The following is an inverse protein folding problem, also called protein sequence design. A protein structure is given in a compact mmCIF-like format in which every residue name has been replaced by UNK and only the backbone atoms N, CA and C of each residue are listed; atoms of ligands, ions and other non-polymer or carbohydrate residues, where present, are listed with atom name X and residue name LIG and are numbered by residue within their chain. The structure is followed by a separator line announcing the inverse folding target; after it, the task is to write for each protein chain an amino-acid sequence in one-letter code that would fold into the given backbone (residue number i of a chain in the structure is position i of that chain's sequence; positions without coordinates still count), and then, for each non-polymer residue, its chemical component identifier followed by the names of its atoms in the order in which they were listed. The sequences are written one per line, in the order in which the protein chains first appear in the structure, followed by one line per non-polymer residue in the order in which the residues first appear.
data_IF_259529885670
#
_entry.id   IF_259529885670
#
_cell.length_a   1.000
_cell.length_b   1.000
_cell.length_c   1.000
_cell.angle_alpha   90.00
_cell.angle_beta   90.00
_cell.angle_gamma   90.00
#
_symmetry.space_group_name_H-M   'P 1'
#
loop_
_entity.id
_entity.type
_entity.pdbx_description
1 polymer ?
#
# COMPACT_ATOMS: atom_id res chain seq x y z
N UNK A 1 16.10 -34.18 12.19
CA UNK A 1 14.89 -34.52 12.56
C UNK A 1 13.81 -33.47 12.47
N UNK A 2 12.57 -33.40 11.56
CA UNK A 2 12.35 -32.50 10.94
C UNK A 2 11.11 -31.93 12.03
N UNK A 3 11.20 -30.68 12.91
CA UNK A 3 10.39 -30.15 14.01
C UNK A 3 9.39 -29.90 13.28
N UNK A 4 8.22 -30.58 14.52
CA UNK A 4 6.62 -30.29 14.05
C UNK A 4 6.06 -29.65 15.38
N UNK A 5 5.43 -28.41 14.32
CA UNK A 5 4.45 -27.57 15.34
C UNK A 5 3.02 -27.01 15.44
N UNK A 6 2.33 -27.07 16.24
CA UNK A 6 0.99 -27.06 15.99
C UNK A 6 0.14 -26.04 16.39
N UNK A 7 -0.80 -24.78 15.91
CA UNK A 7 -1.37 -23.35 15.96
C UNK A 7 -2.39 -23.87 15.69
N UNK A 8 -3.52 -23.00 16.24
CA UNK A 8 -4.96 -23.11 15.49
C UNK A 8 -4.79 -21.93 14.62
N UNK A 9 -4.53 -21.18 14.60
CA UNK A 9 -3.92 -20.13 12.89
C UNK A 9 -2.31 -20.04 12.79
N UNK A 10 -2.19 -20.11 11.57
CA UNK A 10 -0.36 -19.74 11.25
C UNK A 10 -0.92 -19.03 10.24
N UNK A 11 -0.48 -17.93 9.72
CA UNK A 11 -0.03 -16.29 9.72
C UNK A 11 1.37 -16.84 8.81
N UNK A 12 1.32 -16.93 7.29
CA UNK A 12 2.71 -16.64 6.85
C UNK A 12 3.20 -15.33 6.14
N UNK A 13 3.90 -14.63 6.78
CA UNK A 13 4.46 -13.13 6.65
C UNK A 13 4.22 -12.38 7.77
N UNK A 14 5.54 -11.74 8.10
CA UNK A 14 5.14 -10.69 9.22
C UNK A 14 5.47 -9.05 8.59
N UNK A 15 4.35 -9.29 7.97
CA UNK A 15 4.04 -7.76 6.89
C UNK A 15 3.01 -7.27 7.46
N UNK A 16 2.58 -6.16 7.20
CA UNK A 16 1.51 -5.10 8.01
C UNK A 16 0.17 -6.57 8.12
N UNK A 17 0.06 -6.78 7.54
CA UNK A 17 -1.51 -7.85 7.16
C UNK A 17 -1.32 -8.68 7.97
N UNK A 18 0.04 -9.50 8.17
CA UNK A 18 -0.23 -10.64 9.15
C UNK A 18 0.64 -10.01 10.72
N UNK A 19 0.80 -8.94 11.15
CA UNK A 19 1.43 -8.57 12.47
C UNK A 19 -0.20 -7.89 13.31
N UNK A 20 -0.59 -6.91 12.13
CA UNK A 20 -1.88 -6.78 12.48
C UNK A 20 -2.86 -7.67 13.22
N UNK A 21 -2.69 -8.92 12.27
CA UNK A 21 -3.85 -10.28 12.04
C UNK A 21 -3.28 -10.66 13.33
N UNK A 22 -1.95 -11.19 13.54
CA UNK A 22 -1.27 -11.71 14.36
C UNK A 22 -1.94 -10.88 15.87
N UNK A 23 -1.50 -9.35 16.06
CA UNK A 23 -1.67 -9.18 17.28
C UNK A 23 -3.33 -9.10 17.67
N UNK A 24 -4.38 -9.14 16.87
CA UNK A 24 -5.96 -8.82 16.93
C UNK A 24 -6.28 -10.40 17.09
N UNK A 25 -5.74 -11.66 16.42
CA UNK A 25 -5.77 -12.73 16.77
C UNK A 25 -5.75 -13.17 18.23
N UNK A 26 -4.42 -13.04 18.75
CA UNK A 26 -3.91 -13.24 19.78
C UNK A 26 -4.23 -12.57 21.15
N UNK A 27 -5.04 -11.28 20.87
CA UNK A 27 -5.72 -10.24 21.77
C UNK A 27 -7.06 -10.74 22.01
N UNK A 28 -7.73 -11.95 20.92
CA UNK A 28 -8.64 -12.22 21.31
C UNK A 28 -8.79 -13.83 21.42
N UNK A 29 -7.98 -14.43 21.97
CA UNK A 29 -7.66 -15.40 22.39
C UNK A 29 -7.54 -16.48 21.66
N UNK A 30 -7.31 -16.39 20.87
CA UNK A 30 -6.67 -17.85 19.38
C UNK A 30 -5.40 -18.18 20.08
N UNK A 31 -4.94 -18.86 19.72
CA UNK A 31 -3.67 -19.20 19.45
C UNK A 31 -2.93 -19.51 18.45
N UNK A 32 -2.29 -18.43 18.08
CA UNK A 32 -1.55 -17.72 16.09
C UNK A 32 -0.26 -17.70 16.40
N UNK A 33 0.90 -18.84 15.45
CA UNK A 33 1.88 -18.71 14.77
C UNK A 33 2.11 -17.70 14.02
N UNK A 34 3.21 -16.54 13.75
CA UNK A 34 2.94 -15.73 12.71
C UNK A 34 4.54 -15.88 12.27
N UNK A 35 5.06 -16.69 10.89
CA UNK A 35 5.78 -17.02 10.40
C UNK A 35 6.79 -15.87 9.65
N UNK A 36 7.61 -15.29 9.64
CA UNK A 36 8.75 -14.58 8.93
C UNK A 36 9.87 -15.10 8.04
N UNK A 37 9.83 -15.08 6.87
CA UNK A 37 11.27 -15.80 6.22
C UNK A 37 12.72 -14.74 6.79
N UNK A 38 12.62 -13.29 7.17
CA UNK A 38 13.91 -13.04 7.47
C UNK A 38 13.59 -12.77 8.96
N UNK A 39 15.20 -12.50 9.48
CA UNK A 39 15.67 -12.30 10.34
C UNK A 39 14.96 -11.18 11.50
N UNK A 40 14.87 -10.11 10.46
CA UNK A 40 14.10 -8.65 11.31
C UNK A 40 13.14 -8.10 10.28
N UNK A 41 12.66 -7.50 10.86
CA UNK A 41 11.40 -6.29 9.57
C UNK A 41 12.24 -5.36 8.89
N UNK A 42 13.72 -5.26 8.78
CA UNK A 42 14.15 -4.21 8.00
C UNK A 42 14.10 -4.17 6.58
N UNK A 43 13.68 -3.92 6.02
CA UNK A 43 13.38 -3.21 4.46
C UNK A 43 13.42 -1.92 4.02
N UNK A 44 14.34 -1.95 3.19
CA UNK A 44 14.76 -0.28 2.30
C UNK A 44 13.77 -0.39 1.72
N UNK A 45 13.22 1.23 1.63
CA UNK A 45 12.60 1.82 0.94
C UNK A 45 10.79 0.95 0.62
N UNK A 46 10.54 0.75 1.83
CA UNK A 46 9.13 0.15 1.86
C UNK A 46 8.35 0.88 2.48
N UNK A 47 6.98 1.55 2.29
CA UNK A 47 5.70 1.09 2.78
C UNK A 47 5.75 2.24 4.22
N UNK A 48 5.80 3.65 3.99
CA UNK A 48 6.42 4.55 5.04
C UNK A 48 4.95 5.36 5.11
N UNK A 49 3.84 5.12 4.32
CA UNK A 49 2.71 5.71 4.94
C UNK A 49 1.69 4.98 6.00
N UNK A 50 1.54 5.14 6.78
CA UNK A 50 0.75 5.44 7.88
C UNK A 50 -0.37 5.97 8.14
N UNK A 51 -1.66 5.91 7.36
CA UNK A 51 -3.33 6.75 7.08
C UNK A 51 -3.94 6.55 8.29
N UNK A 52 -4.58 7.87 8.33
CA UNK A 52 -6.08 8.20 9.38
C UNK A 52 -6.51 7.04 9.16
N UNK A 53 -7.05 6.12 8.82
CA UNK A 53 -7.60 4.82 8.99
C UNK A 53 -7.26 4.12 9.77
N UNK A 54 -5.77 3.70 9.81
CA UNK A 54 -4.84 3.31 10.30
C UNK A 54 -4.27 3.47 11.44
N UNK A 55 -4.50 4.86 11.96
CA UNK A 55 -4.48 5.29 13.09
C UNK A 55 -5.68 5.44 14.09
N UNK A 56 -6.77 5.35 13.50
CA UNK A 56 -7.81 5.05 14.06
C UNK A 56 -7.87 3.30 14.39
N UNK A 57 -7.69 2.55 13.93
CA UNK A 57 -7.85 1.15 14.19
C UNK A 57 -6.86 0.98 15.42
N UNK A 58 -5.50 1.86 15.55
CA UNK A 58 -4.42 1.91 16.83
C UNK A 58 -4.85 2.72 17.95
N UNK A 59 -5.86 3.47 17.97
CA UNK A 59 -6.91 4.06 18.99
C UNK A 59 -7.83 3.24 19.47
N UNK A 60 -8.50 2.60 18.61
CA UNK A 60 -9.50 1.66 19.07
C UNK A 60 -9.01 0.50 19.99
N UNK A 61 -7.97 0.26 19.40
CA UNK A 61 -6.88 -0.72 20.12
C UNK A 61 -6.11 0.18 21.28
N UNK A 62 -6.48 0.98 22.03
CA UNK A 62 -5.63 1.92 22.95
C UNK A 62 -4.42 1.98 22.90
N UNK A 63 -3.70 1.99 21.36
CA UNK A 63 -2.16 1.93 21.12
C UNK A 63 -1.82 2.98 20.72
N UNK A 64 -2.64 4.14 20.42
CA UNK A 64 -2.45 5.27 19.31
C UNK A 64 -1.18 5.76 20.42
N UNK A 65 -1.47 5.98 21.59
CA UNK A 65 -0.69 7.24 22.27
C UNK A 65 0.88 6.86 22.36
N UNK A 66 0.97 6.04 22.36
CA UNK A 66 2.42 5.01 22.51
C UNK A 66 3.11 5.02 21.06
N UNK A 67 1.95 4.14 20.20
CA UNK A 67 2.10 4.66 18.91
C UNK A 67 2.86 5.98 18.32
N UNK A 68 2.54 7.30 18.33
CA UNK A 68 2.78 8.35 18.27
C UNK A 68 4.34 9.14 18.76
N UNK A 69 4.66 8.04 19.85
CA UNK A 69 5.79 8.42 20.59
C UNK A 69 6.85 8.12 19.72
N UNK A 70 7.13 7.36 18.89
CA UNK A 70 7.65 6.54 17.94
C UNK A 70 7.98 7.74 16.65
N UNK A 71 9.26 8.04 16.43
CA UNK A 71 10.01 9.42 15.43
C UNK A 71 9.22 9.17 14.22
N UNK A 72 8.26 10.36 13.66
CA UNK A 72 7.37 10.10 12.75
C UNK A 72 7.29 11.44 11.93
N UNK A 73 6.83 12.02 10.77
CA UNK A 73 6.52 13.15 10.51
C UNK A 73 4.92 13.16 9.86
N UNK A 74 4.25 14.52 10.19
CA UNK A 74 2.86 14.32 9.94
C UNK A 74 2.87 15.22 9.09
N UNK A 75 1.96 14.43 7.65
CA UNK A 75 1.71 14.97 6.45
C UNK A 75 0.07 15.15 6.31
N UNK A 76 0.16 16.46 6.05
CA UNK A 76 -1.61 17.05 6.35
C UNK A 76 -2.14 17.32 5.03
N UNK A 77 -1.51 17.22 3.84
CA UNK A 77 -2.22 17.31 2.83
C UNK A 77 -0.89 16.28 1.96
N UNK A 78 -1.17 16.44 0.85
CA UNK A 78 -0.42 15.98 -0.05
C UNK A 78 -0.79 16.39 -1.41
N UNK A 79 0.83 16.63 -2.30
CA UNK A 79 0.94 17.38 -3.62
C UNK A 79 1.79 17.42 -4.41
N UNK A 80 2.06 18.47 -5.06
CA UNK A 80 3.20 18.53 -5.55
C UNK A 80 3.74 19.76 -6.87
N UNK A 81 4.17 19.63 -8.13
CA UNK A 81 4.97 20.56 -9.00
C UNK A 81 4.15 19.67 -10.24
N UNK A 82 3.53 20.14 -10.94
CA UNK A 82 3.14 19.81 -12.29
C UNK A 82 3.64 20.66 -12.89
N UNK A 83 4.81 20.50 -13.80
CA UNK A 83 5.56 21.46 -14.79
C UNK A 83 5.91 23.06 -14.15
N UNK A 84 5.27 24.13 -13.90
CA UNK A 84 5.68 25.31 -13.36
C UNK A 84 4.15 25.50 -12.09
N UNK A 85 3.21 24.49 -12.13
CA UNK A 85 2.08 24.49 -11.21
C UNK A 85 1.96 23.66 -10.60
N UNK A 86 2.13 24.52 -9.16
CA UNK A 86 1.63 23.45 -7.59
C UNK A 86 0.21 23.10 -7.72
N UNK A 87 0.05 21.81 -7.20
CA UNK A 87 -1.14 21.12 -7.21
C UNK A 87 -1.40 20.62 -5.64
N UNK A 88 -2.51 20.97 -4.90
CA UNK A 88 -2.57 19.93 -3.69
C UNK A 88 -3.38 19.00 -3.93
N UNK A 89 -3.26 17.40 -4.30
CA UNK A 89 -3.94 16.35 -4.57
C UNK A 89 -4.95 15.82 -3.67
N UNK A 90 -4.64 16.05 -2.39
CA UNK A 90 -5.41 15.69 -1.31
C UNK A 90 -5.17 16.17 -0.14
N UNK A 91 -6.03 16.61 1.04
CA UNK A 91 -6.00 17.60 2.44
C UNK A 91 -6.93 16.22 3.10
N UNK A 92 -5.95 16.05 3.85
CA UNK A 92 -6.66 15.13 5.34
C UNK A 92 -6.96 15.71 6.79
N UNK A 93 -6.69 17.18 6.77
CA UNK A 93 -7.90 18.46 7.96
C UNK A 93 -9.34 18.34 8.20
N UNK A 94 -9.59 17.61 7.37
CA UNK A 94 -11.28 17.31 7.67
C UNK A 94 -12.01 15.45 7.37
N UNK A 95 -10.81 14.76 7.82
CA UNK A 95 -11.38 13.03 7.43
C UNK A 95 -11.94 12.70 8.97
N UNK A 96 -12.91 12.22 8.95
CA UNK A 96 -13.72 11.74 10.39
C UNK A 96 -13.08 10.78 11.17
N UNK A 97 -11.72 10.82 11.19
CA UNK A 97 -11.11 10.21 12.32
C UNK A 97 -10.18 10.98 13.15
N UNK A 98 -9.63 10.36 14.69
CA UNK A 98 -9.07 11.30 15.35
C UNK A 98 -7.69 12.00 14.94
N UNK A 99 -6.86 11.31 14.51
CA UNK A 99 -5.82 11.54 13.56
C UNK A 99 -5.96 12.28 12.54
N UNK A 100 -5.46 13.80 11.97
CA UNK A 100 -6.15 14.24 10.98
C UNK A 100 -4.75 14.16 9.60
N UNK A 101 -4.32 13.04 9.75
CA UNK A 101 -2.52 13.16 8.87
C UNK A 101 -2.14 11.56 8.74
N UNK A 102 -1.50 12.04 7.68
CA UNK A 102 -1.09 10.37 7.43
C UNK A 102 0.74 10.50 8.24
N UNK A 103 0.92 9.54 8.57
CA UNK A 103 2.14 9.38 9.73
C UNK A 103 2.94 8.63 8.60
N UNK A 104 4.09 9.89 8.52
CA UNK A 104 5.53 8.95 7.44
C UNK A 104 6.50 8.39 8.66
N UNK A 105 6.80 7.14 8.35
CA UNK A 105 7.70 6.34 9.47
C UNK A 105 7.83 5.24 8.18
N UNK A 106 9.22 4.67 9.03
CA UNK A 106 9.88 3.38 8.23
C UNK A 106 9.02 2.54 8.78
N UNK A 107 8.38 1.44 7.60
CA UNK A 107 7.47 0.59 8.18
C UNK A 107 8.30 -0.45 9.34
N UNK A 108 9.47 -0.65 9.41
CA UNK A 108 10.13 -1.61 10.52
C UNK A 108 9.70 -0.63 11.98
N UNK A 109 9.42 0.20 12.08
CA UNK A 109 9.20 0.72 13.42
C UNK A 109 7.46 0.37 13.63
N UNK A 110 6.60 0.40 12.65
CA UNK A 110 5.67 0.12 12.11
C UNK A 110 5.59 -1.38 13.38
N UNK A 111 5.97 -2.42 12.15
CA UNK A 111 5.97 -3.80 12.77
C UNK A 111 6.83 -4.63 14.15
N UNK A 112 8.12 -3.53 14.43
CA UNK A 112 8.56 -3.98 15.57
C UNK A 112 7.16 -3.00 16.52
N UNK A 113 6.69 -2.34 16.58
CA UNK A 113 6.00 -2.13 17.75
C UNK A 113 4.53 -3.00 17.89
N UNK A 114 4.07 -3.85 16.62
CA UNK A 114 3.49 -4.38 16.83
C UNK A 114 3.80 -5.64 17.13
N UNK A 115 5.29 -6.22 17.00
CA UNK A 115 5.60 -7.15 17.36
C UNK A 115 5.68 -7.41 18.94
N UNK A 116 5.92 -6.16 19.59
CA UNK A 116 6.43 -5.73 20.80
C UNK A 116 5.04 -6.05 21.31
N UNK A 117 4.07 -5.25 20.78
CA UNK A 117 2.57 -5.38 21.41
C UNK A 117 2.21 -6.82 21.74
N UNK A 118 2.35 -7.40 20.67
CA UNK A 118 2.06 -8.91 20.43
C UNK A 118 2.37 -10.08 21.23
N UNK A 119 3.95 -9.95 21.86
CA UNK A 119 4.39 -10.92 22.21
C UNK A 119 4.00 -10.89 23.89
N UNK A 120 3.02 -10.02 24.37
CA UNK A 120 2.52 -9.86 25.50
C UNK A 120 1.13 -10.52 25.92
N UNK A 121 0.97 -11.33 24.56
CA UNK A 121 -0.11 -12.63 24.44
C UNK A 121 0.37 -13.72 24.83
N UNK A 122 0.53 -14.56 26.03
CA UNK A 122 1.15 -15.83 25.56
C UNK A 122 0.73 -17.18 24.84
N UNK A 123 -0.13 -16.57 23.97
CA UNK A 123 -0.95 -17.71 22.85
C UNK A 123 -0.41 -16.59 20.98
N UNK A 124 0.47 -16.00 21.41
CA UNK A 124 1.30 -15.52 20.50
C UNK A 124 2.64 -15.65 20.11
N UNK A 125 2.95 -16.32 18.97
CA UNK A 125 4.68 -16.96 18.85
C UNK A 125 4.76 -15.92 16.95
N UNK A 126 5.92 -15.13 17.33
CA UNK A 126 6.64 -14.93 15.90
C UNK A 126 7.89 -15.53 15.68
N UNK A 127 7.85 -15.71 14.46
CA UNK A 127 9.04 -17.25 14.29
C UNK A 127 9.40 -16.64 12.97
N UNK A 128 10.96 -15.57 13.36
CA UNK A 128 11.62 -14.70 12.39
C UNK A 128 12.66 -16.23 11.66
N UNK A 129 13.41 -15.83 10.42
CA UNK A 129 13.79 -16.80 9.61
C UNK A 129 13.34 -18.32 9.27
N UNK A 130 11.78 -18.18 9.74
CA UNK A 130 10.93 -19.30 9.13
C UNK A 130 10.10 -19.10 7.56
N UNK A 131 10.75 -19.50 6.46
CA UNK A 131 10.20 -19.40 5.44
C UNK A 131 8.74 -20.45 4.64
N UNK A 132 8.22 -20.01 4.96
CA UNK A 132 6.99 -21.04 4.02
C UNK A 132 7.51 -21.48 2.51
N UNK A 133 7.59 -22.70 2.20
CA UNK A 133 8.19 -23.14 1.20
C UNK A 133 6.60 -24.27 0.21
N UNK A 134 5.73 -24.93 1.40
CA UNK A 134 5.20 -25.19 0.40
C UNK A 134 3.45 -25.35 1.87
N UNK A 135 2.23 -25.82 1.05
CA UNK A 135 1.48 -26.16 2.22
C UNK A 135 0.89 -27.84 2.49
N UNK A 136 0.62 -28.04 3.83
CA UNK A 136 0.49 -29.20 4.17
C UNK A 136 -1.06 -29.08 3.90
N UNK A 137 -1.54 -30.54 3.08
CA UNK A 137 -2.68 -31.01 2.67
C UNK A 137 -2.94 -32.14 3.28
N UNK A 138 -4.29 -32.52 4.05
CA UNK A 138 -4.78 -33.96 4.11
C UNK A 138 -6.24 -33.76 3.22
N UNK A 139 -6.81 -34.80 2.29
CA UNK A 139 -7.62 -34.69 1.77
C UNK A 139 -7.73 -33.31 0.44
N UNK A 140 -9.12 -32.70 0.50
CA UNK A 140 -9.12 -31.61 -0.11
C UNK A 140 -8.87 -30.21 1.49
N UNK A 141 -8.22 -29.90 1.97
CA UNK A 141 -7.86 -29.05 3.06
C UNK A 141 -6.43 -29.07 3.38
N UNK A 142 -6.46 -27.49 3.53
CA UNK A 142 -4.76 -27.18 3.80
C UNK A 142 -5.07 -27.34 5.57
N UNK A 143 -3.82 -28.14 5.79
CA UNK A 143 -3.55 -28.27 7.12
C UNK A 143 -2.58 -27.86 8.14
N UNK A 144 -1.94 -27.30 7.03
CA UNK A 144 -0.65 -26.27 7.77
C UNK A 144 0.34 -25.61 6.72
N UNK A 145 1.74 -25.50 7.06
CA UNK A 145 2.99 -25.37 5.56
C UNK A 145 4.15 -25.87 6.50
N UNK A 146 4.63 -26.36 5.14
CA UNK A 146 6.42 -26.75 5.26
C UNK A 146 7.19 -25.41 5.37
N UNK A 147 8.15 -25.28 5.88
CA UNK A 147 8.69 -24.17 6.11
C UNK A 147 10.25 -24.85 6.26
N UNK A 148 10.91 -23.92 5.83
CA UNK A 148 12.37 -23.66 6.13
C UNK A 148 13.13 -23.12 7.20
N UNK A 149 13.90 -23.54 8.00
CA UNK A 149 14.32 -22.46 9.32
C UNK A 149 15.90 -22.51 8.85
N UNK A 150 16.75 -22.01 9.91
CA UNK A 150 18.11 -21.96 10.24
C UNK A 150 18.64 -23.66 10.77
N UNK A 151 17.46 -24.48 11.60
CA UNK A 151 18.00 -25.38 11.58
C UNK A 151 17.64 -26.78 10.92
N UNK A 152 17.18 -26.14 9.55
CA UNK A 152 16.02 -27.06 8.97
C UNK A 152 14.91 -26.87 8.62
N UNK A 153 14.20 -28.61 8.11
CA UNK A 153 12.74 -28.19 7.36
C UNK A 153 12.26 -28.02 8.81
N UNK A 154 10.70 -27.53 8.67
CA UNK A 154 10.17 -27.67 9.71
C UNK A 154 8.45 -27.86 9.30
N UNK A 155 7.45 -28.27 10.06
CA UNK A 155 6.11 -28.86 9.41
C UNK A 155 5.53 -27.81 10.55
N UNK A 156 4.47 -26.93 10.50
CA UNK A 156 3.63 -26.13 11.28
C UNK A 156 2.09 -26.55 10.79
N UNK A 157 1.16 -27.11 11.48
CA UNK A 157 -0.05 -27.79 11.67
C UNK A 157 -0.97 -26.85 11.85
N UNK A 158 -1.81 -26.32 11.51
CA UNK A 158 -3.04 -25.41 11.68
C UNK A 158 -4.22 -25.75 11.26
N UNK A 159 -5.65 -25.36 12.13
CA UNK A 159 -6.90 -25.45 11.69
C UNK A 159 -7.55 -24.44 10.38
N UNK A 160 -5.91 -23.25 10.20
CA UNK A 160 -6.36 -22.18 9.29
C UNK A 160 -4.86 -21.92 8.54
N UNK A 161 -4.62 -21.60 7.96
CA UNK A 161 -3.60 -21.11 7.20
C UNK A 161 -4.29 -19.45 6.46
N UNK A 162 -3.26 -18.24 7.10
CA UNK A 162 -3.44 -16.95 6.56
C UNK A 162 -2.38 -16.53 5.83
N UNK A 163 -2.58 -16.44 4.38
CA UNK A 163 -1.66 -16.37 3.53
C UNK A 163 -1.08 -14.22 4.04
N UNK A 164 -0.36 -14.10 4.15
CA UNK A 164 0.31 -12.52 3.93
C UNK A 164 1.56 -12.09 3.64
N UNK A 165 1.84 -13.17 2.41
CA UNK A 165 3.43 -13.60 2.22
C UNK A 165 3.97 -12.16 1.31
N UNK A 166 2.47 -11.38 0.58
CA UNK A 166 2.83 -10.31 -0.28
C UNK A 166 2.85 -10.96 -1.70
N UNK A 167 3.26 -9.86 -2.62
CA UNK A 167 3.14 -9.70 -3.79
C UNK A 167 3.45 -10.99 -4.84
N UNK A 168 4.61 -11.95 -3.92
CA UNK A 168 5.46 -12.83 -4.74
C UNK A 168 4.77 -14.21 -3.77
N UNK A 169 3.35 -13.94 -3.08
CA UNK A 169 2.85 -15.20 -2.23
C UNK A 169 3.12 -16.63 -2.48
N UNK A 170 4.10 -17.54 -2.14
CA UNK A 170 4.33 -18.83 -1.93
C UNK A 170 2.96 -19.39 -1.91
N UNK A 171 2.22 -18.96 -0.47
CA UNK A 171 1.05 -19.96 -0.13
C UNK A 171 -0.20 -19.51 -1.26
N UNK A 172 -0.46 -18.68 -2.08
CA UNK A 172 -0.80 -18.38 -3.24
C UNK A 172 -0.87 -19.26 -4.26
N UNK A 173 0.54 -19.32 -4.74
CA UNK A 173 0.98 -20.12 -5.72
C UNK A 173 0.74 -21.44 -5.38
N UNK A 174 1.06 -22.15 -4.33
CA UNK A 174 0.99 -23.35 -3.58
C UNK A 174 -0.42 -23.69 -3.88
N UNK A 175 -1.38 -22.93 -3.81
CA UNK A 175 -3.08 -23.55 -3.62
C UNK A 175 -3.75 -22.83 -4.80
N UNK A 176 -2.81 -22.26 -5.90
CA UNK A 176 -2.97 -22.51 -7.09
C UNK A 176 -4.24 -21.71 -7.53
N UNK A 177 -4.23 -20.22 -6.66
CA UNK A 177 -5.22 -19.39 -6.50
C UNK A 177 -4.73 -18.45 -7.62
N UNK A 178 -6.37 -18.20 -9.06
CA UNK A 178 -5.98 -17.64 -10.39
C UNK A 178 -5.69 -16.01 -9.77
N UNK A 179 -5.20 -15.44 -10.53
CA UNK A 179 -4.55 -14.57 -10.61
C UNK A 179 -5.04 -13.68 -11.32
N UNK A 180 -5.32 -12.32 -11.37
CA UNK A 180 -5.70 -10.97 -12.39
C UNK A 180 -5.03 -10.24 -12.16
N UNK A 181 -4.58 -10.24 -13.09
CA UNK A 181 -3.19 -9.27 -13.67
C UNK A 181 -3.80 -7.54 -13.99
N UNK A 182 -3.64 -6.69 -13.97
CA UNK A 182 -3.77 -5.52 -13.97
C UNK A 182 -2.52 -4.65 -14.92
N UNK A 183 -2.27 -4.61 -15.88
CA UNK A 183 -1.26 -4.21 -16.56
C UNK A 183 -0.85 -2.14 -15.72
N UNK A 184 0.56 -2.03 -15.83
CA UNK A 184 0.79 -1.22 -15.36
C UNK A 184 2.45 -0.13 -15.92
N UNK A 185 2.01 0.78 -16.44
CA UNK A 185 3.09 1.39 -17.23
C UNK A 185 3.86 1.86 -16.80
N UNK A 186 4.09 1.65 -15.41
CA UNK A 186 5.61 1.98 -14.48
C UNK A 186 6.39 1.11 -13.37
N UNK A 187 7.50 1.76 -13.19
CA UNK A 187 8.15 1.04 -12.11
C UNK A 187 8.81 2.55 -11.11
N UNK A 188 8.83 1.68 -10.01
CA UNK A 188 9.68 2.73 -9.13
C UNK A 188 11.11 2.51 -9.18
N UNK A 189 12.34 3.62 -8.96
CA UNK A 189 13.38 3.64 -8.50
C UNK A 189 13.49 4.49 -7.28
N UNK A 190 14.12 3.68 -6.41
CA UNK A 190 14.04 4.58 -5.00
C UNK A 190 15.72 4.59 -4.63
N UNK A 191 16.35 5.33 -4.17
CA UNK A 191 17.24 5.99 -3.78
C UNK A 191 17.30 7.37 -2.28
N UNK A 192 18.04 7.12 -2.03
CA UNK A 192 18.26 8.39 -1.11
C UNK A 192 19.21 9.54 -1.30
N UNK A 193 19.27 10.30 -0.96
CA UNK A 193 19.62 11.64 -1.64
C UNK A 193 19.90 12.78 0.19
N UNK A 194 20.82 13.60 0.30
CA UNK A 194 21.17 14.55 1.39
C UNK A 194 19.51 15.79 1.26
N UNK A 195 19.18 16.23 2.47
CA UNK A 195 18.26 17.33 2.02
C UNK A 195 19.14 18.41 3.40
N UNK A 196 19.18 19.62 2.11
CA UNK A 196 19.57 20.72 2.97
C UNK A 196 18.84 22.10 3.50
N UNK A 197 19.21 22.62 4.57
CA UNK A 197 18.16 23.45 5.27
C UNK A 197 17.21 24.29 4.30
N UNK A 198 17.62 24.66 2.88
CA UNK A 198 16.97 25.54 1.82
C UNK A 198 16.23 24.94 0.95
N UNK A 199 16.00 23.45 1.17
CA UNK A 199 15.31 22.61 0.34
C UNK A 199 13.72 22.87 0.35
N UNK A 200 12.76 22.81 -0.45
CA UNK A 200 11.54 22.97 -0.10
C UNK A 200 11.01 22.08 0.66
N UNK A 201 10.61 22.43 1.69
CA UNK A 201 9.78 21.65 2.72
C UNK A 201 8.46 20.67 2.49
N UNK A 202 7.42 21.42 1.70
CA UNK A 202 6.33 20.97 1.41
C UNK A 202 5.88 19.82 -0.24
N UNK A 203 7.39 19.77 -0.96
CA UNK A 203 7.29 19.47 -2.20
C UNK A 203 7.20 17.75 -2.21
N UNK A 204 6.22 17.35 -2.40
CA UNK A 204 5.85 15.49 -2.83
C UNK A 204 6.26 15.09 -3.63
N UNK A 205 6.02 15.43 -4.72
CA UNK A 205 5.80 15.39 -5.99
C UNK A 205 6.09 16.14 -7.42
N UNK A 206 7.09 15.92 -7.85
CA UNK A 206 7.48 17.01 -9.05
C UNK A 206 7.57 16.22 -10.32
N UNK A 207 6.77 16.73 -11.28
CA UNK A 207 5.93 16.18 -12.74
C UNK A 207 6.78 16.98 -14.05
N UNK A 208 7.39 17.01 -14.73
CA UNK A 208 8.11 17.55 -15.26
C UNK A 208 9.25 16.80 -16.54
N UNK A 209 9.35 17.22 -17.86
CA UNK A 209 9.99 16.78 -18.54
C UNK A 209 9.92 14.90 -18.96
N UNK A 210 8.78 14.70 -18.96
CA UNK A 210 8.61 13.00 -18.89
C UNK A 210 9.15 12.42 -17.60
N UNK A 211 8.92 12.74 -16.43
CA UNK A 211 9.34 12.14 -15.57
C UNK A 211 8.75 12.51 -14.10
N UNK A 212 8.17 12.00 -13.63
CA UNK A 212 7.89 11.77 -12.06
C UNK A 212 8.90 11.61 -10.87
N UNK A 213 9.04 12.57 -9.82
CA UNK A 213 9.90 12.37 -9.12
C UNK A 213 9.10 12.78 -7.68
N UNK A 214 9.36 11.80 -6.84
CA UNK A 214 8.64 11.98 -5.37
C UNK A 214 9.88 12.00 -4.52
N UNK A 215 9.59 12.76 -3.36
CA UNK A 215 10.41 13.04 -2.51
C UNK A 215 10.17 13.28 -1.08
N UNK A 216 10.27 12.20 -0.27
CA UNK A 216 9.87 11.96 0.77
C UNK A 216 10.67 12.43 1.49
N UNK A 217 10.31 13.95 2.35
CA UNK A 217 11.41 14.22 3.63
C UNK A 217 11.31 13.59 4.63
N UNK A 218 12.54 13.03 5.28
CA UNK A 218 13.35 11.90 6.40
C UNK A 218 13.74 12.91 7.30
N UNK A 219 13.61 14.37 7.39
CA UNK A 219 14.45 15.33 8.45
C UNK A 219 16.18 15.82 7.38
N UNK A 220 17.04 14.89 7.48
CA UNK A 220 18.23 15.03 7.09
C UNK A 220 18.47 14.43 5.61
N UNK A 221 17.15 13.54 5.24
CA UNK A 221 17.85 13.22 3.74
C UNK A 221 16.59 13.00 3.10
N UNK A 222 16.19 12.98 1.99
CA UNK A 222 15.46 12.45 1.02
C UNK A 222 15.08 11.28 0.95
N UNK A 223 14.11 10.44 0.92
CA UNK A 223 13.98 9.63 0.48
C UNK A 223 13.30 9.64 -0.68
N UNK A 224 13.81 9.34 -2.25
CA UNK A 224 13.48 9.99 -3.62
C UNK A 224 12.79 8.71 -3.99
N UNK A 225 12.01 8.68 -4.80
CA UNK A 225 11.54 7.77 -5.57
C UNK A 225 11.61 8.24 -7.43
N UNK A 226 12.13 7.85 -8.14
CA UNK A 226 12.14 8.28 -9.60
C UNK A 226 10.69 7.22 -10.28
N UNK A 227 9.96 7.87 -10.87
CA UNK A 227 9.14 6.81 -11.44
C UNK A 227 9.60 6.78 -12.77
N UNK A 228 9.47 5.94 -13.61
CA UNK A 228 9.83 5.62 -14.89
C UNK A 228 9.31 4.59 -15.95
N UNK A 229 9.11 4.10 -16.87
CA UNK A 229 8.74 3.72 -17.61
C UNK A 229 8.80 1.75 -17.36
N UNK A 230 7.96 1.36 -17.22
CA UNK A 230 7.64 -0.04 -16.65
C UNK A 230 8.64 -1.03 -18.08
N UNK A 231 10.00 -1.82 -17.16
CA UNK A 231 10.89 -2.61 -17.93
C UNK A 231 12.18 -1.42 -17.86
N UNK A 232 11.93 0.10 -17.79
CA UNK A 232 13.21 0.88 -18.14
C UNK A 232 14.25 0.99 -17.48
N UNK A 233 14.37 0.51 -16.41
CA UNK A 233 15.95 0.67 -15.40
C UNK A 233 16.84 -0.10 -15.88
N UNK A 234 17.07 -1.40 -17.15
CA UNK A 234 18.35 -1.68 -17.38
C UNK A 234 18.69 -0.62 -18.91
N UNK A 235 17.82 -0.14 -19.51
CA UNK A 235 18.25 1.09 -20.05
C UNK A 235 18.72 2.26 -19.64
N UNK A 236 18.22 2.83 -18.15
CA UNK A 236 18.77 4.06 -17.61
C UNK A 236 19.91 2.94 -17.39
N UNK A 237 20.26 2.10 -16.85
CA UNK A 237 22.15 1.75 -16.59
C UNK A 237 23.22 2.02 -17.25
N UNK A 238 22.53 1.60 -18.86
CA UNK A 238 23.16 1.55 -19.83
C UNK A 238 23.72 3.09 -20.26
N UNK A 239 22.90 3.63 -19.84
CA UNK A 239 23.17 5.23 -20.30
C UNK A 239 23.91 6.25 -19.39
N UNK A 240 24.03 5.42 -18.37
CA UNK A 240 25.21 5.36 -17.42
C UNK A 240 24.69 6.71 -16.29
N UNK A 241 25.19 6.65 -14.82
CA UNK A 241 24.52 6.94 -13.87
C UNK A 241 25.36 8.68 -14.15
N UNK A 242 25.59 9.02 -14.64
CA UNK A 242 25.93 10.70 -14.55
C UNK A 242 24.67 10.88 -15.62
N UNK A 243 23.93 10.34 -16.62
CA UNK A 243 22.62 10.81 -17.54
C UNK A 243 21.69 10.60 -16.22
N UNK A 244 21.87 9.74 -15.53
CA UNK A 244 20.51 9.46 -14.72
C UNK A 244 20.86 10.42 -13.13
N UNK A 245 21.70 11.54 -12.63
CA UNK A 245 21.65 12.68 -12.13
C UNK A 245 21.39 13.96 -12.99
N UNK A 246 22.27 14.03 -14.46
CA UNK A 246 21.56 14.91 -15.12
C UNK A 246 19.72 15.00 -14.96
N UNK A 247 18.90 13.28 -15.23
CA UNK A 247 17.46 13.81 -15.19
C UNK A 247 17.02 14.13 -13.90
N UNK A 248 17.37 13.62 -12.69
CA UNK A 248 17.08 13.89 -11.65
C UNK A 248 17.27 15.44 -11.37
N UNK A 249 18.65 16.41 -11.72
CA UNK A 249 18.63 17.62 -11.55
C UNK A 249 17.41 18.55 -12.35
N UNK A 250 17.20 17.92 -13.74
CA UNK A 250 16.33 18.36 -14.95
C UNK A 250 14.78 18.53 -14.21
N UNK A 251 14.52 17.59 -13.45
CA UNK A 251 13.05 17.54 -12.39
C UNK A 251 12.98 18.43 -11.11
N UNK A 252 13.98 18.47 -10.36
CA UNK A 252 14.29 18.60 -9.50
C UNK A 252 15.62 19.76 -8.85
N UNK A 253 15.91 21.19 -10.09
CA UNK A 253 17.32 21.81 -10.25
C UNK A 253 17.61 22.01 -8.26
N UNK A 254 16.43 22.49 -7.57
CA UNK A 254 16.84 22.24 -6.15
C UNK A 254 17.60 21.41 -5.23
N UNK A 255 17.78 20.31 -6.07
CA UNK A 255 18.79 19.03 -5.27
C UNK A 255 20.53 19.21 -5.76
N UNK A 256 20.48 19.99 -6.24
CA UNK A 256 22.22 20.67 -6.56
C UNK A 256 22.86 19.33 -6.71
N UNK A 257 23.95 19.99 -5.88
CA UNK A 257 24.76 18.73 -5.39
C UNK A 257 25.03 17.38 -4.77
N UNK A 258 23.59 17.53 -4.29
CA UNK A 258 23.13 16.14 -3.37
C UNK A 258 22.77 14.78 -4.34
N UNK A 259 22.62 15.09 -5.46
CA UNK A 259 22.69 13.98 -6.90
C UNK A 259 24.16 13.03 -6.54
N UNK A 260 25.00 13.99 -6.51
CA UNK A 260 26.35 13.22 -6.82
C UNK A 260 26.51 12.09 -5.79
N UNK A 261 25.48 12.48 -4.93
CA UNK A 261 26.25 11.17 -3.51
C UNK A 261 25.69 9.42 -4.06
N UNK A 262 25.21 9.31 -5.31
CA UNK A 262 24.62 8.49 -5.84
C UNK A 262 26.02 8.34 -6.76
N UNK A 263 26.54 7.30 -6.31
CA UNK A 263 27.76 6.68 -6.60
C UNK A 263 27.85 5.68 -7.41
N UNK A 264 27.18 4.67 -6.93
CA UNK A 264 26.35 3.70 -7.88
C UNK A 264 25.40 2.83 -7.99
N UNK A 265 24.81 2.09 -8.65
CA UNK A 265 23.74 1.52 -9.30
C UNK A 265 22.87 0.81 -7.64
N UNK A 266 23.68 0.72 -6.90
CA UNK A 266 23.53 -0.25 -6.05
C UNK A 266 22.76 0.73 -4.95
N UNK A 267 22.99 2.11 -4.94
CA UNK A 267 22.13 2.31 -4.38
C UNK A 267 20.74 3.00 -5.06
N UNK A 268 20.59 2.89 -5.68
CA UNK A 268 19.29 2.51 -6.53
C UNK A 268 18.75 1.36 -6.50
N UNK A 269 17.72 1.21 -5.85
CA UNK A 269 16.79 -0.11 -6.10
C UNK A 269 15.73 -0.27 -6.62
N UNK A 270 15.11 -0.87 -7.21
CA UNK A 270 13.95 -1.21 -8.41
C UNK A 270 12.79 -1.41 -7.52
N UNK A 271 11.76 -1.37 -7.65
CA UNK A 271 10.25 -1.50 -7.03
C UNK A 271 9.49 -1.90 -8.62
N UNK A 272 9.69 -2.87 -8.67
CA UNK A 272 8.51 -3.41 -9.67
C UNK A 272 7.48 -3.45 -9.49
N UNK A 273 6.57 -2.78 -10.00
CA UNK A 273 5.46 -2.18 -9.70
C UNK A 273 4.05 -3.62 -10.17
N UNK A 274 3.36 -3.50 -9.74
CA UNK A 274 2.39 -4.65 -10.39
C UNK A 274 1.03 -4.44 -9.50
N UNK A 275 -0.10 -4.33 -10.14
CA UNK A 275 -1.61 -4.32 -9.73
C UNK A 275 -2.06 -5.57 -9.71
N UNK A 276 -2.73 -6.59 -9.16
CA UNK A 276 -3.44 -7.57 -9.25
C UNK A 276 -4.29 -8.16 -8.55
N UNK A 277 -5.22 -8.88 -8.25
CA UNK A 277 -6.12 -9.62 -7.43
C UNK A 277 -6.44 -10.72 -7.95
N UNK A 278 -6.89 -11.45 -6.85
CA UNK A 278 -7.01 -13.41 -6.62
C UNK A 278 -8.37 -12.79 -7.01
N UNK A 279 -9.10 -13.95 -8.29
CA UNK A 279 -10.59 -14.07 -8.40
C UNK A 279 -11.18 -14.63 -6.62
N UNK A 280 -10.22 -15.77 -6.42
CA UNK A 280 -10.80 -16.69 -5.66
C UNK A 280 -9.70 -16.27 -4.14
N UNK A 281 -10.12 -15.87 -2.85
CA UNK A 281 -9.06 -15.32 -2.21
C UNK A 281 -8.91 -16.60 -0.78
N UNK A 282 -9.71 -17.64 -1.32
CA UNK A 282 -9.47 -18.69 -0.46
C UNK A 282 -9.79 -20.48 -0.92
N UNK A 283 -9.27 -20.90 -0.23
CA UNK A 283 -9.56 -22.75 -0.15
C UNK A 283 -9.64 -23.38 1.11
N UNK A 284 -10.41 -24.71 1.08
CA UNK A 284 -10.38 -25.15 2.47
C UNK A 284 -9.68 -25.16 3.06
N UNK A 285 -9.35 -24.53 4.46
CA UNK A 285 -8.19 -24.02 5.75
C UNK A 285 -7.23 -22.98 5.27
N UNK A 286 -7.39 -22.36 4.01
CA UNK A 286 -6.29 -21.29 3.47
C UNK A 286 -6.89 -20.15 2.84
N UNK A 287 -6.98 -18.71 3.81
CA UNK A 287 -7.26 -17.26 3.07
C UNK A 287 -6.07 -16.69 2.80
N UNK A 288 -5.97 -15.81 1.96
CA UNK A 288 -5.11 -15.19 1.49
C UNK A 288 -5.39 -13.54 1.60
N UNK A 289 -4.49 -12.60 2.12
CA UNK A 289 -5.32 -11.62 2.46
C UNK A 289 -4.02 -10.27 2.64
N UNK A 290 -4.17 -9.36 2.16
CA UNK A 290 -2.80 -7.58 1.48
C UNK A 290 -2.88 -8.48 -0.19
N UNK A 291 -1.68 -7.76 -0.03
CA UNK A 291 -0.69 -8.38 -1.23
C UNK A 291 -0.75 -9.52 -1.46
N UNK A 292 -0.75 -10.55 -0.43
CA UNK A 292 -0.76 -12.15 -1.36
C UNK A 292 -2.05 -12.23 -1.89
N UNK A 293 -3.59 -11.52 -1.66
CA UNK A 293 -4.44 -11.40 -2.12
C UNK A 293 -4.86 -10.10 -3.40
N UNK A 294 -4.35 -9.59 -3.11
CA UNK A 294 -4.45 -8.12 -4.21
C UNK A 294 -3.28 -7.15 -4.22
N UNK A 295 -2.35 -7.11 -4.84
CA UNK A 295 -1.24 -5.99 -4.99
C UNK A 295 -1.67 -4.81 -5.24
N UNK A 296 -1.10 -3.82 -4.77
CA UNK A 296 -1.47 -2.64 -4.86
C UNK A 296 -0.18 -1.70 -5.55
N UNK A 297 -0.50 -0.46 -6.06
CA UNK A 297 0.55 0.06 -6.55
C UNK A 297 0.89 1.21 -5.70
N UNK A 298 2.14 2.07 -5.39
CA UNK A 298 2.86 1.94 -4.57
C UNK A 298 1.91 3.89 -4.55
N UNK A 299 1.36 4.37 -5.51
CA UNK A 299 0.42 5.46 -5.41
C UNK A 299 -0.71 5.60 -4.88
N UNK A 300 -0.09 6.76 -3.79
CA UNK A 300 -1.00 7.49 -2.47
C UNK A 300 -0.74 6.30 -1.33
N UNK A 301 0.42 5.58 -1.21
CA UNK A 301 0.90 4.69 -0.19
C UNK A 301 -0.38 3.95 0.77
N UNK A 302 -1.90 3.47 -0.16
CA UNK A 302 -2.41 3.22 0.49
C UNK A 302 -2.25 1.63 0.50
N UNK A 303 -1.73 0.46 0.55
CA UNK A 303 -1.53 -0.56 0.28
C UNK A 303 -1.10 -0.93 1.75
N UNK A 304 -0.17 -0.86 2.59
CA UNK A 304 -0.30 -1.07 4.02
C UNK A 304 -1.72 -0.92 4.57
N UNK A 305 -2.51 0.32 4.16
CA UNK A 305 -3.54 0.35 4.89
C UNK A 305 -4.76 -0.27 4.44
N UNK A 306 -4.91 -0.76 3.38
CA UNK A 306 -5.66 -1.93 3.10
C UNK A 306 -5.15 -2.85 3.32
N UNK A 307 -4.18 -3.40 3.63
CA UNK A 307 -3.91 -4.78 3.95
C UNK A 307 -4.07 -4.64 5.62
N UNK A 308 -4.27 -3.62 6.31
CA UNK A 308 -4.56 -3.37 8.20
C UNK A 308 -6.26 -3.95 7.83
N UNK A 309 -6.71 -3.07 7.08
CA UNK A 309 -7.76 -3.26 6.96
C UNK A 309 -8.72 -4.47 6.74
N UNK A 310 -7.75 -5.45 5.99
CA UNK A 310 -8.37 -7.05 5.63
C UNK A 310 -7.88 -7.82 6.51
N UNK A 311 -7.09 -7.38 7.86
CA UNK A 311 -6.68 -7.71 9.54
C UNK A 311 -7.43 -7.92 9.84
N UNK A 312 -8.24 -6.79 10.17
CA UNK A 312 -9.26 -5.95 10.59
C UNK A 312 -10.54 -7.21 10.62
N UNK A 313 -10.61 -7.46 9.21
CA UNK A 313 -11.84 -7.95 8.79
C UNK A 313 -12.03 -9.01 8.77
N UNK A 314 -10.84 -9.78 9.06
CA UNK A 314 -10.17 -11.27 9.19
C UNK A 314 -10.45 -11.03 10.73
N UNK A 315 -10.07 -10.79 11.30
CA UNK A 315 -10.34 -10.85 13.00
C UNK A 315 -11.77 -11.03 13.37
N UNK A 316 -11.99 -9.93 12.99
CA UNK A 316 -13.33 -9.39 13.26
C UNK A 316 -15.16 -10.64 13.06
N UNK A 317 -14.19 -11.65 11.69
CA UNK A 317 -15.17 -12.51 11.02
C UNK A 317 -14.91 -13.95 11.65
N UNK A 318 -13.54 -14.06 12.15
CA UNK A 318 -12.80 -15.01 12.28
C UNK A 318 -12.38 -16.04 13.64
N UNK A 319 -11.95 -14.39 14.80
CA UNK A 319 -11.49 -14.54 15.70
C UNK A 319 -12.43 -15.79 16.83
N UNK A 320 -13.84 -15.77 16.61
CA UNK A 320 -14.76 -16.54 17.91
C UNK A 320 -14.91 -17.65 16.68
N UNK A 321 -14.87 -18.02 15.69
CA UNK A 321 -15.22 -19.46 15.13
C UNK A 321 -13.61 -20.09 15.16
N UNK A 322 -12.68 -19.08 15.35
CA UNK A 322 -11.49 -20.34 15.57
C UNK A 322 -11.64 -20.80 16.56
N UNK A 323 -11.71 -19.73 17.44
CA UNK A 323 -11.59 -20.50 19.06
C UNK A 323 -12.61 -21.02 19.13
N UNK A 324 -13.47 -21.42 19.07
CA UNK A 324 -15.01 -22.71 18.87
C UNK A 324 -14.24 -23.86 17.95
N UNK A 325 -13.37 -23.45 16.88
CA UNK A 325 -12.82 -24.60 15.94
C UNK A 325 -14.06 -24.90 14.91
N UNK A 326 -14.73 -23.99 14.56
CA UNK A 326 -16.05 -23.81 13.64
C UNK A 326 -15.51 -23.01 12.57
N UNK A 327 -14.48 -23.03 11.90
CA UNK A 327 -14.12 -22.49 10.56
C UNK A 327 -14.32 -23.06 9.22
N UNK A 328 -15.44 -22.21 8.73
CA UNK A 328 -15.89 -23.28 7.59
C UNK A 328 -15.90 -21.90 5.89
N UNK A 329 -15.57 -22.85 5.06
CA UNK A 329 -15.33 -21.81 3.53
C UNK A 329 -16.78 -20.69 4.01
N UNK A 330 -17.39 -21.07 3.89
CA UNK A 330 -18.28 -19.77 3.68
C UNK A 330 -18.05 -18.64 4.89
N UNK A 331 -17.48 -18.50 5.73
CA UNK A 331 -16.94 -17.74 6.62
C UNK A 331 -15.73 -16.96 5.88
N UNK A 332 -14.74 -18.20 5.37
CA UNK A 332 -13.40 -17.58 4.29
C UNK A 332 -14.27 -16.63 3.22
N UNK A 333 -14.94 -16.94 2.69
CA UNK A 333 -15.86 -16.61 1.75
C UNK A 333 -16.31 -15.27 1.69
N UNK A 334 -17.15 -15.00 3.56
CA UNK A 334 -17.65 -13.53 3.79
C UNK A 334 -16.29 -12.88 3.87
N UNK A 335 -15.67 -12.93 3.97
CA UNK A 335 -13.98 -12.23 4.31
C UNK A 335 -13.87 -11.70 3.18
N UNK A 336 -13.56 -12.46 2.13
CA UNK A 336 -13.23 -11.81 0.17
C UNK A 336 -14.24 -10.88 0.08
N UNK A 337 -16.26 -10.97 -0.27
CA UNK A 337 -17.19 -10.43 0.04
C UNK A 337 -16.53 -9.29 0.49
N UNK A 338 -16.88 -8.88 1.81
CA UNK A 338 -16.66 -7.54 2.56
C UNK A 338 -15.44 -6.81 1.97
N UNK A 339 -14.20 -6.74 1.77
CA UNK A 339 -12.74 -6.70 1.73
C UNK A 339 -13.31 -6.06 -0.22
N UNK A 340 -13.75 -6.99 -1.20
CA UNK A 340 -13.23 -6.97 -1.82
C UNK A 340 -13.67 -5.85 -3.13
N UNK A 341 -15.12 -4.95 -2.58
CA UNK A 341 -15.67 -3.80 -3.14
C UNK A 341 -14.29 -2.58 -2.63
N UNK A 342 -13.64 -2.58 -1.34
CA UNK A 342 -12.63 -1.41 -0.93
C UNK A 342 -11.42 -2.03 -1.74
N UNK A 343 -10.87 -3.08 -2.53
CA UNK A 343 -9.99 -3.38 -3.22
C UNK A 343 -10.21 -3.02 -4.40
N UNK A 344 -11.08 -3.08 -4.84
CA UNK A 344 -11.81 -3.03 -7.03
C UNK A 344 -11.84 -1.44 -6.76
N UNK A 345 -12.19 -0.79 -6.04
CA UNK A 345 -12.40 0.73 -6.31
C UNK A 345 -10.86 1.47 -5.91
N UNK A 346 -9.94 0.97 -5.01
CA UNK A 346 -8.87 1.52 -4.59
C UNK A 346 -8.02 0.84 -6.00
N UNK A 347 -7.73 0.19 -6.71
CA UNK A 347 -6.83 -0.46 -7.37
C UNK A 347 -8.06 0.44 -8.73
N UNK A 348 -8.94 0.50 -9.28
CA UNK A 348 -9.73 1.13 -10.48
C UNK A 348 -9.28 2.97 -10.45
N UNK A 349 -8.85 3.29 -9.04
CA UNK A 349 -8.56 4.52 -9.07
C UNK A 349 -7.27 4.98 -8.98
N UNK A 350 -6.03 3.83 -8.60
CA UNK A 350 -5.00 3.61 -8.76
C UNK A 350 -4.24 3.67 -10.51
N UNK A 351 -5.30 2.26 -11.33
CA UNK A 351 -5.28 2.15 -12.45
C UNK A 351 -5.68 3.74 -13.55
N UNK A 352 -6.75 4.49 -13.05
CA UNK A 352 -7.09 5.46 -14.12
C UNK A 352 -5.86 6.73 -13.88
N UNK A 353 -5.10 6.74 -12.14
CA UNK A 353 -4.21 7.60 -11.73
C UNK A 353 -2.86 7.33 -12.63
N UNK A 354 -2.35 5.74 -13.12
CA UNK A 354 -1.78 5.21 -13.93
C UNK A 354 -1.89 6.01 -15.43
N UNK A 355 -2.75 6.15 -16.11
CA UNK A 355 -3.55 6.74 -17.25
C UNK A 355 -2.34 8.25 -17.22
N UNK A 356 -2.72 8.82 -16.68
CA UNK A 356 -1.87 10.45 -16.74
C UNK A 356 -0.38 10.68 -16.57
N UNK A 357 0.03 8.86 -15.54
CA UNK A 357 2.02 9.26 -16.00
C UNK A 357 2.04 8.44 -17.48
N UNK A 358 1.23 7.81 -18.37
CA UNK A 358 1.38 7.45 -19.46
C UNK A 358 1.86 8.87 -20.25
N UNK A 359 0.48 9.81 -20.25
CA UNK A 359 0.52 11.11 -20.54
C UNK A 359 2.26 11.62 -20.34
N UNK A 360 2.47 11.76 -19.38
CA UNK A 360 3.76 12.49 -18.49
C UNK A 360 4.94 11.62 -20.02
N UNK A 361 5.17 10.71 -19.20
CA UNK A 361 6.20 9.67 -20.22
C UNK A 361 6.08 9.95 -21.58
N UNK A 362 5.44 10.28 -22.33
CA UNK A 362 4.80 11.01 -24.28
C UNK A 362 5.46 12.25 -24.21
N UNK A 363 5.52 13.00 -22.94
CA UNK A 363 6.03 14.16 -23.26
C UNK A 363 7.45 14.69 -22.56
N UNK A 364 8.87 14.76 -23.28
CA UNK A 364 10.00 15.14 -22.75
C UNK A 364 10.65 16.18 -22.67
N UNK A 365 9.46 16.76 -22.95
CA UNK A 365 9.80 18.45 -22.85
C UNK A 365 9.59 19.03 -21.40
N UNK A 366 9.36 20.47 -21.53
CA UNK A 366 8.36 21.09 -20.62
C UNK A 366 7.16 21.19 -20.33
N UNK A 367 6.41 20.37 -18.92
CA UNK A 367 5.32 20.22 -19.10
C UNK A 367 4.62 21.74 -18.81
N UNK A 368 3.37 21.72 -19.21
CA UNK A 368 2.48 22.79 -18.63
C UNK A 368 1.17 22.43 -18.80
N UNK A 369 0.72 22.38 -16.97
CA UNK A 369 -0.04 21.84 -17.06
C UNK A 369 -1.85 22.31 -17.01
N UNK A 370 -2.37 21.04 -17.83
CA UNK A 370 -3.57 21.23 -18.52
C UNK A 370 -4.43 22.26 -17.71
N UNK A 371 -5.54 22.85 -18.72
CA UNK A 371 -6.57 23.82 -18.04
C UNK A 371 -7.58 22.70 -16.73
N UNK A 372 -7.71 21.47 -17.94
CA UNK A 372 -9.02 20.67 -16.62
C UNK A 372 -8.23 20.86 -15.34
N UNK A 373 -6.96 20.62 -14.89
CA UNK A 373 -6.34 19.99 -13.91
C UNK A 373 -6.43 21.70 -13.35
N UNK A 374 -5.76 22.91 -13.62
CA UNK A 374 -5.99 23.75 -13.04
C UNK A 374 -7.39 24.30 -12.93
N UNK A 375 -8.86 24.05 -13.27
CA UNK A 375 -9.60 24.25 -12.72
C UNK A 375 -10.01 23.00 -11.63
N UNK A 376 -9.71 21.83 -11.87
CA UNK A 376 -10.14 20.57 -11.22
C UNK A 376 -9.47 21.03 -9.58
N UNK A 377 -8.48 21.65 -8.99
CA UNK A 377 -7.31 21.78 -8.08
C UNK A 377 -8.38 23.36 -7.13
N UNK A 378 -9.06 23.98 -8.02
CA UNK A 378 -9.31 25.14 -7.32
C UNK A 378 -11.06 24.77 -6.99
N UNK A 379 -11.56 23.55 -7.68
CA UNK A 379 -12.41 23.32 -7.14
C UNK A 379 -13.00 23.25 -5.56
N UNK A 380 -13.59 23.78 -4.61
CA UNK A 380 -13.81 23.60 -3.65
C UNK A 380 -13.94 22.44 -2.76
N UNK A 381 -13.44 22.50 -2.02
CA UNK A 381 -13.34 20.96 -1.05
C UNK A 381 -13.03 19.24 -1.91
N UNK A 382 -12.52 19.64 -3.03
CA UNK A 382 -12.11 18.23 -3.48
C UNK A 382 -10.97 17.40 -2.95
N UNK A 383 -10.33 18.56 -2.83
CA UNK A 383 -8.88 17.98 -2.14
C UNK A 383 -9.35 17.15 -0.48
N UNK A 384 -10.51 17.29 -0.11
CA UNK A 384 -10.88 16.96 1.04
C UNK A 384 -11.34 15.92 1.03
N UNK A 385 -11.94 15.59 -0.37
CA UNK A 385 -12.79 14.48 -0.68
C UNK A 385 -11.98 13.07 -1.34
N UNK A 386 -11.02 13.38 -1.98
CA UNK A 386 -9.62 12.66 -1.88
C UNK A 386 -8.86 12.61 -1.19
N UNK A 387 -8.64 13.23 -0.35
CA UNK A 387 -8.06 13.07 1.41
C UNK A 387 -8.58 12.56 2.21
N UNK A 388 -10.07 11.77 2.05
CA UNK A 388 -11.02 11.01 2.86
C UNK A 388 -10.82 9.57 1.90
N UNK A 389 -10.83 9.36 0.70
CA UNK A 389 -10.93 8.31 -0.32
C UNK A 389 -9.45 7.81 -0.66
N UNK A 390 -8.13 8.19 0.07
CA UNK A 390 -6.76 7.81 0.19
C UNK A 390 -6.89 7.54 1.72
N UNK A 391 -7.38 8.58 3.04
CA UNK A 391 -6.91 8.48 4.26
C UNK A 391 -7.16 7.93 4.85
N UNK A 392 -8.97 7.11 4.49
CA UNK A 392 -9.88 6.68 5.12
C UNK A 392 -10.24 5.91 4.29
N UNK A 393 -10.43 5.56 2.97
CA UNK A 393 -10.86 4.60 2.52
C UNK A 393 -12.27 4.11 1.86
N UNK A 394 -12.29 3.08 1.50
CA UNK A 394 -14.04 2.99 1.04
C UNK A 394 -14.24 1.88 1.93
N UNK A 395 -15.15 1.81 2.67
CA UNK A 395 -16.09 1.30 3.69
C UNK A 395 -14.62 0.76 4.54
N UNK A 396 -14.35 1.93 5.61
CA UNK A 396 -12.96 1.38 6.44
C UNK A 396 -13.40 0.43 7.36
N UNK A 397 -13.12 -0.31 8.04
CA UNK A 397 -13.03 -1.17 9.26
C UNK A 397 -12.73 -1.10 10.10
N UNK A 398 -13.34 -1.36 11.86
CA UNK A 398 -13.37 -1.14 12.97
C UNK A 398 -13.06 -2.10 13.74
N UNK A 399 -12.56 -2.24 14.78
CA UNK A 399 -12.49 -3.29 15.81
C UNK A 399 -13.25 -3.75 16.51
N UNK A 400 -13.74 -4.54 16.33
CA UNK A 400 -15.14 -5.48 17.54
C UNK A 400 -14.82 -4.94 18.45
N UNK A 401 -15.74 -4.69 19.57
CA UNK A 401 -15.48 -4.44 21.00
C UNK A 401 -14.60 -3.09 21.72
N UNK A 402 -14.25 -2.31 20.43
CA UNK A 402 -13.76 -0.93 20.66
C UNK A 402 -15.04 0.14 20.72
N UNK A 403 -16.53 0.02 20.42
CA UNK A 403 -16.86 0.44 20.29
C UNK A 403 -18.49 0.83 20.61
N UNK A 404 -18.60 0.72 21.89
CA UNK A 404 -20.10 1.15 21.84
C UNK A 404 -20.31 2.97 21.59
N UNK A 405 -19.22 3.50 20.48
CA UNK A 405 -19.49 4.71 20.59
C UNK A 405 -19.81 5.03 19.01
N UNK A 406 -21.47 5.15 18.47
CA UNK A 406 -22.05 5.22 17.82
C UNK A 406 -21.06 5.99 16.78
N UNK A 407 -20.55 6.01 15.29
CA UNK A 407 -20.25 6.25 14.53
C UNK A 407 -21.54 7.14 13.47
N UNK A 408 -21.95 7.86 13.12
CA UNK A 408 -23.17 8.85 12.96
C UNK A 408 -22.75 8.46 11.02
N UNK A 409 -22.53 6.92 10.73
CA UNK A 409 -22.02 6.89 9.45
C UNK A 409 -22.77 6.10 8.07
N UNK A 410 -24.34 5.58 8.16
CA UNK A 410 -25.05 4.95 7.70
C UNK A 410 -25.84 5.86 6.63
N UNK A 411 -25.52 7.34 6.15
CA UNK A 411 -25.77 7.81 5.29
C UNK A 411 -25.25 8.27 4.07
N UNK A 412 -24.00 7.40 3.67
CA UNK A 412 -22.90 7.92 2.35
C UNK A 412 -22.62 7.13 1.47
N UNK A 413 -23.57 6.41 1.05
CA UNK A 413 -23.55 5.54 -0.11
C UNK A 413 -24.05 6.02 -1.48
N UNK A 414 -24.58 7.29 -1.33
CA UNK A 414 -25.02 8.29 -2.45
C UNK A 414 -23.50 9.51 -2.41
N UNK A 415 -22.56 9.23 -1.51
CA UNK A 415 -21.50 10.44 -1.72
C UNK A 415 -20.76 9.48 -2.79
N UNK A 416 -20.41 8.48 -3.11
CA UNK A 416 -18.97 7.61 -3.30
C UNK A 416 -19.70 7.30 -4.65
N UNK A 417 -20.61 7.21 -5.13
CA UNK A 417 -20.93 6.84 -6.62
C UNK A 417 -20.61 8.68 -7.24
N UNK A 418 -21.15 10.01 -6.50
CA UNK A 418 -20.57 10.86 -7.16
C UNK A 418 -18.79 10.86 -7.24
N UNK A 419 -18.11 10.54 -6.61
CA UNK A 419 -16.68 10.55 -6.29
C UNK A 419 -16.16 9.43 -7.55
N UNK A 420 -16.72 8.42 -7.76
CA UNK A 420 -16.19 7.42 -8.83
C UNK A 420 -16.92 8.02 -10.29
N UNK A 421 -17.62 9.22 -10.32
CA UNK A 421 -17.96 9.81 -11.53
C UNK A 421 -17.03 10.92 -11.75
N UNK A 422 -16.16 11.59 -10.68
CA UNK A 422 -15.46 12.71 -10.86
C UNK A 422 -14.31 12.26 -11.49
N UNK A 423 -13.59 10.97 -10.94
CA UNK A 423 -12.10 9.97 -11.01
C UNK A 423 -12.89 9.74 -12.69
N UNK A 424 -14.04 9.24 -13.00
CA UNK A 424 -14.17 8.90 -14.33
C UNK A 424 -13.97 10.17 -15.20
N UNK A 425 -14.74 10.98 -14.89
CA UNK A 425 -14.68 12.37 -15.40
C UNK A 425 -13.28 13.10 -16.08
N UNK A 426 -12.28 12.96 -14.88
CA UNK A 426 -10.91 12.84 -15.04
C UNK A 426 -10.21 12.05 -16.18
N UNK A 427 -10.93 10.74 -15.96
CA UNK A 427 -10.58 10.21 -16.52
C UNK A 427 -10.83 9.88 -18.65
N UNK A 428 -12.44 10.53 -18.62
CA UNK A 428 -12.61 10.43 -19.73
C UNK A 428 -11.82 11.77 -20.34
N UNK A 429 -12.07 12.98 -19.49
CA UNK A 429 -10.87 14.05 -20.27
C UNK A 429 -9.48 13.27 -20.85
N UNK A 430 -9.08 12.94 -19.95
CA UNK A 430 -7.13 12.39 -20.39
C UNK A 430 -8.27 11.14 -21.67
N UNK A 431 -8.94 11.06 -22.22
CA UNK A 431 -9.43 10.15 -23.06
C UNK A 431 -9.54 10.65 -24.10
N UNK A 432 -10.02 12.11 -24.18
CA UNK A 432 -10.26 12.85 -25.84
C UNK A 432 -9.26 13.31 -25.72
N UNK A 433 -7.96 13.98 -24.79
CA UNK A 433 -7.22 14.59 -25.25
C UNK A 433 -6.10 13.29 -26.04
N UNK A 434 -6.57 11.81 -25.67
CA UNK A 434 -5.96 11.00 -27.09
C UNK A 434 -6.06 10.38 -28.37
N UNK A 435 -6.98 11.17 -28.80
CA UNK A 435 -7.20 11.25 -29.98
C UNK A 435 -6.50 11.84 -30.87
N UNK A 436 -5.43 11.90 -31.68
CA UNK A 436 -5.48 12.42 -32.64
C UNK A 436 -6.13 12.64 -34.32
N UNK A 437 -6.23 14.02 -34.21
CA UNK A 437 -6.88 14.07 -35.50
C UNK A 437 -8.35 14.30 -35.58
N UNK A 438 -8.76 15.99 -35.01
CA UNK A 438 -9.18 16.82 -36.09
C UNK A 438 -9.10 18.53 -35.95
N UNK A 439 -8.11 19.06 -36.55
CA UNK A 439 -7.92 20.14 -36.64
C UNK A 439 -8.60 20.80 -38.00
N UNK A 440 -10.15 21.27 -38.09
CA UNK A 440 -10.21 22.11 -38.97
C UNK A 440 -12.05 22.51 -38.67
N UNK A 441 -12.00 23.26 -37.93
CA UNK A 441 -13.65 24.16 -37.72
C UNK A 441 -13.20 25.90 -37.70
N UNK A 442 -13.43 26.21 -38.99
CA UNK A 442 -13.03 27.63 -38.97
C UNK A 442 -14.42 28.37 -38.04
N UNK A 443 -14.35 29.21 -37.17
CA UNK A 443 -15.55 30.22 -36.83
C UNK A 443 -15.21 30.71 -37.56
N UNK A 444 -16.25 31.16 -38.44
CA UNK A 444 -16.69 32.35 -39.41
C UNK A 444 -17.76 33.04 -38.39
N UNK A 445 -17.72 34.38 -38.10
CA UNK A 445 -18.56 35.31 -37.12
C UNK A 445 -19.03 35.99 -38.33
N UNK A 446 -20.39 35.54 -38.61
CA UNK A 446 -21.17 36.87 -38.82
C UNK A 446 -22.33 37.36 -37.73
#
# INVERSE_FOLDING_TARGET
MTETLESTCCIVGGGPAGMMLGYLLARAGVDVTVLEKHADFFRDFRGDTVHPSTLEVMHELGLLEDFLKIPHQQLTSVGGVFGDFPFEAANFRHVPTRCKFVALMPQWDFLNFLASRAKAFPNFQLRLQNEAVDLIREEDRIRGVEARTRNGAARLRADLVIGCDGRHSTTRQAAQLAVKEFGVPMDVLWFRLSRHANDPERLFGNINYGRALVLINRGEYYQAGLIVRKDSFDELKRQGLASFRRILLKVAPYLGNSVDELRDWDQVKLLSVRVNRLEQWHRPGLLCIGDAAHAMSPAGGVGINLAIQDAVATANLLARPLREGRVTEALLAQVQRRRMLPTRVTQRMQVNAHKGLKYVFQHPGPLTAPWQMKVLVRVPGLQHVMGRAIGVGVRPEHVNGAANRRSPHQGWIKGIACCAGIVTAIAVAAKRFCQPGNSSARIVID
#
